data_IF_272673493220
#
_entry.id   IF_272673493220
#
_cell.length_a   1.000
_cell.length_b   1.000
_cell.length_c   1.000
_cell.angle_alpha   90.00
_cell.angle_beta   90.00
_cell.angle_gamma   90.00
#
_symmetry.space_group_name_H-M   'P 1'
#
loop_
_entity.id
_entity.type
_entity.pdbx_description
1 polymer ?
#
# COMPACT_ATOMS: atom_id res chain seq x y z
N UNK A 1 -9.57 11.21 -2.10
CA UNK A 1 -8.29 10.04 -2.36
C UNK A 1 -7.29 10.08 -1.72
N UNK A 2 -7.21 9.15 -0.68
CA UNK A 2 -5.93 9.09 -0.19
C UNK A 2 -4.92 7.77 -1.11
N UNK A 3 -4.22 8.25 -1.88
CA UNK A 3 -3.33 7.26 -2.50
C UNK A 3 -2.68 6.06 -1.50
N UNK A 4 -3.03 5.03 -1.48
CA UNK A 4 -2.32 4.39 -0.59
C UNK A 4 -1.23 4.24 -0.91
N UNK A 5 -0.06 4.41 0.07
CA UNK A 5 1.23 4.30 0.07
C UNK A 5 1.87 3.17 0.68
N UNK A 6 3.20 2.76 0.42
CA UNK A 6 3.73 1.97 1.01
C UNK A 6 5.32 2.43 1.64
N UNK A 7 5.54 2.46 2.63
CA UNK A 7 5.21 1.94 4.04
C UNK A 7 3.97 2.69 4.48
N UNK A 8 2.91 1.84 5.06
CA UNK A 8 1.79 2.26 5.55
C UNK A 8 2.42 3.33 7.57
N UNK A 9 1.79 4.45 7.75
CA UNK A 9 1.63 4.98 8.63
C UNK A 9 1.67 3.69 10.05
N UNK A 10 2.57 3.68 10.90
CA UNK A 10 3.00 2.33 11.63
C UNK A 10 3.63 1.40 11.51
N UNK A 11 3.79 1.08 10.19
CA UNK A 11 4.75 0.30 9.94
C UNK A 11 6.30 0.93 9.55
N UNK A 12 7.16 0.14 10.79
CA UNK A 12 9.04 0.07 10.91
C UNK A 12 10.06 0.91 9.88
N UNK A 13 10.07 2.18 9.69
CA UNK A 13 10.87 2.94 8.18
C UNK A 13 12.50 2.56 8.60
N UNK A 14 12.54 1.90 9.49
CA UNK A 14 14.40 1.82 10.15
C UNK A 14 14.73 1.15 9.42
N UNK A 15 14.51 0.23 8.29
CA UNK A 15 15.29 0.10 6.75
C UNK A 15 14.64 -0.37 5.85
N UNK A 16 13.80 0.25 5.10
CA UNK A 16 13.31 0.25 4.12
C UNK A 16 13.16 1.69 2.67
N UNK A 17 12.66 0.96 1.57
CA UNK A 17 12.32 1.59 0.24
C UNK A 17 11.99 2.77 -0.04
N UNK A 18 12.12 3.51 -0.50
CA UNK A 18 10.92 4.75 -0.43
C UNK A 18 9.60 4.88 -0.63
N UNK A 19 8.79 5.85 -0.10
CA UNK A 19 8.01 6.24 -0.35
C UNK A 19 7.73 5.69 -1.31
N UNK A 20 6.15 5.08 -1.89
CA UNK A 20 5.91 5.00 -3.19
C UNK A 20 3.91 4.64 -3.42
N UNK A 21 3.47 5.12 -4.17
CA UNK A 21 2.04 4.95 -4.22
C UNK A 21 1.35 4.01 -5.09
N UNK A 22 0.72 3.02 -5.26
CA UNK A 22 0.42 1.61 -5.39
C UNK A 22 -0.76 2.11 -5.84
N UNK A 23 -1.23 1.99 -7.09
CA UNK A 23 -2.16 2.41 -7.91
C UNK A 23 -3.78 1.41 -7.65
N UNK A 24 -3.83 0.79 -6.55
CA UNK A 24 -5.03 -0.35 -5.82
C UNK A 24 -6.12 0.29 -6.36
N UNK A 25 -6.62 1.27 -6.60
CA UNK A 25 -8.14 2.00 -6.74
C UNK A 25 -8.74 1.55 -8.30
N UNK A 26 -7.85 1.12 -9.23
CA UNK A 26 -8.18 0.68 -10.71
C UNK A 26 -8.04 -1.01 -10.55
N UNK A 27 -7.41 -1.70 -9.55
CA UNK A 27 -7.64 -3.30 -9.98
C UNK A 27 -8.45 -4.02 -8.18
N UNK A 28 -8.30 -3.17 -7.33
CA UNK A 28 -8.70 -3.48 -5.98
C UNK A 28 -7.50 -4.42 -5.02
N UNK A 29 -6.40 -4.48 -6.07
CA UNK A 29 -5.37 -5.22 -5.11
C UNK A 29 -4.11 -4.86 -6.13
N UNK A 30 -2.98 -4.68 -4.97
CA UNK A 30 -1.85 -3.87 -5.37
C UNK A 30 -0.63 -4.71 -5.12
N UNK A 31 0.44 -5.05 -5.28
CA UNK A 31 1.41 -5.83 -4.69
C UNK A 31 3.30 -4.37 -5.00
N UNK A 32 3.55 -4.20 -3.44
CA UNK A 32 4.68 -3.10 -3.51
C UNK A 32 5.58 -4.18 -4.47
N UNK A 33 6.47 -3.24 -5.10
CA UNK A 33 7.73 -3.88 -5.92
C UNK A 33 9.10 -3.92 -5.19
N UNK A 34 8.70 -3.41 -4.05
CA UNK A 34 10.09 -3.23 -3.56
C UNK A 34 10.08 -4.10 -2.07
N UNK A 35 8.54 -4.06 -1.12
CA UNK A 35 8.55 -5.05 0.27
C UNK A 35 7.92 -6.25 -0.53
N UNK A 36 7.25 -6.27 -1.81
CA UNK A 36 6.56 -7.38 -1.67
C UNK A 36 5.13 -7.52 -1.24
N UNK A 37 4.92 -6.72 -0.62
CA UNK A 37 3.48 -6.73 0.09
C UNK A 37 2.40 -6.13 -0.69
N UNK A 38 1.40 -7.41 -0.24
CA UNK A 38 0.14 -7.58 -0.85
C UNK A 38 -1.53 -6.96 -0.18
N UNK A 39 -1.56 -5.61 -0.72
CA UNK A 39 -2.44 -4.69 -0.31
C UNK A 39 -3.64 -5.17 -1.25
N UNK A 40 -4.92 -5.06 -0.30
CA UNK A 40 -6.73 -5.62 -0.92
C UNK A 40 -7.32 -4.42 -0.68
N UNK A 41 -7.68 -3.74 -1.37
CA UNK A 41 -9.02 -2.77 -0.88
C UNK A 41 -10.32 -3.71 -0.86
N UNK A 42 -10.36 -3.72 0.69
CA UNK A 42 -11.23 -3.83 1.53
C UNK A 42 -12.79 -2.86 1.01
N UNK A 43 -13.36 -3.65 0.05
CA UNK A 43 -15.14 -2.51 0.53
C UNK A 43 -15.81 -2.72 1.20
N UNK A 44 -15.34 -2.93 2.85
CA UNK A 44 -16.36 -3.19 3.52
C UNK A 44 -17.36 -1.94 4.17
N UNK A 45 -18.69 -2.17 4.05
CA UNK A 45 -19.54 -0.79 4.62
C UNK A 45 -19.40 -1.32 5.89
N UNK A 46 -18.90 -0.46 6.94
CA UNK A 46 -19.33 -0.36 8.35
C UNK A 46 -19.89 0.56 8.53
#
# INVERSE_FOLDING_TARGET
>A
MLPLHCPMPGTYLWNSHPKVYLPIEQTGEAKCPYCGASYELITTPA
#
